data_IF_976429915352
#
_entry.id   IF_976429915352
#
_cell.length_a   1.000
_cell.length_b   1.000
_cell.length_c   1.000
_cell.angle_alpha   90.00
_cell.angle_beta   90.00
_cell.angle_gamma   90.00
#
_symmetry.space_group_name_H-M   'P 1'
#
loop_
_entity.id
_entity.type
_entity.pdbx_description
1 polymer ?
#
# COMPACT_ATOMS: atom_id res chain seq x y z
N UNK A 1 21.69 -10.10 -37.95
CA UNK A 1 20.42 -9.67 -38.56
C UNK A 1 20.41 -10.37 -37.81
N UNK A 2 18.87 -10.21 -37.22
CA UNK A 2 18.04 -11.30 -36.38
C UNK A 2 17.47 -12.39 -36.90
N UNK A 3 17.78 -13.71 -36.93
CA UNK A 3 16.88 -15.21 -37.19
C UNK A 3 15.52 -14.83 -37.37
N UNK A 4 14.83 -15.37 -38.30
CA UNK A 4 13.11 -15.40 -37.82
C UNK A 4 13.09 -16.00 -36.93
N UNK A 5 13.46 -16.64 -36.33
CA UNK A 5 13.48 -17.52 -35.36
C UNK A 5 13.32 -16.51 -34.29
N UNK A 6 14.06 -15.58 -33.60
CA UNK A 6 14.16 -14.50 -32.59
C UNK A 6 13.28 -13.74 -33.10
N UNK A 7 12.82 -13.56 -34.09
CA UNK A 7 11.51 -12.64 -34.63
C UNK A 7 10.02 -13.38 -33.77
N UNK A 8 10.09 -14.34 -34.05
CA UNK A 8 9.02 -15.30 -33.76
C UNK A 8 8.81 -14.83 -32.10
N UNK A 9 9.89 -15.47 -31.46
CA UNK A 9 9.76 -15.77 -29.90
C UNK A 9 9.88 -14.44 -29.72
N UNK A 10 10.02 -13.28 -30.29
CA UNK A 10 9.96 -11.72 -29.66
C UNK A 10 8.68 -11.39 -29.82
N UNK A 11 7.93 -12.00 -31.00
CA UNK A 11 6.59 -11.10 -30.94
C UNK A 11 5.50 -12.07 -29.77
N UNK A 12 6.18 -13.57 -29.79
CA UNK A 12 5.14 -14.50 -28.57
C UNK A 12 5.73 -13.86 -27.15
N UNK A 13 6.45 -13.32 -26.82
CA UNK A 13 7.04 -12.93 -25.76
C UNK A 13 6.68 -11.26 -25.36
N UNK A 14 5.74 -10.53 -26.65
CA UNK A 14 5.59 -9.29 -26.56
C UNK A 14 3.98 -9.14 -26.35
N UNK A 15 3.08 -10.48 -27.30
CA UNK A 15 1.94 -10.50 -26.43
C UNK A 15 1.77 -10.82 -25.05
N UNK A 16 2.70 -11.91 -25.14
CA UNK A 16 2.56 -12.88 -23.28
C UNK A 16 2.67 -11.88 -22.89
N UNK A 17 3.43 -10.27 -22.39
CA UNK A 17 3.58 -9.32 -21.72
C UNK A 17 2.49 -8.93 -21.58
N UNK A 18 1.51 -8.45 -23.07
CA UNK A 18 0.24 -7.62 -22.98
C UNK A 18 -0.60 -8.61 -22.04
N UNK A 19 -0.66 -10.54 -22.08
CA UNK A 19 -1.42 -10.81 -21.08
C UNK A 19 -1.05 -10.62 -20.40
N UNK A 20 -0.06 -9.80 -19.09
CA UNK A 20 0.40 -10.06 -17.51
C UNK A 20 0.33 -8.66 -17.27
N UNK A 21 -0.06 -7.66 -18.21
CA UNK A 21 -0.62 -5.92 -18.14
C UNK A 21 -1.25 -5.81 -17.59
N UNK A 22 -1.41 -5.35 -16.24
CA UNK A 22 -2.89 -4.72 -15.68
C UNK A 22 -3.14 -3.34 -16.13
N UNK A 23 -4.49 -3.00 -16.92
CA UNK A 23 -4.50 -1.87 -17.05
C UNK A 23 -4.92 -0.87 -15.68
N UNK A 24 -4.26 0.40 -16.14
CA UNK A 24 -4.64 0.80 -14.36
C UNK A 24 -6.16 2.10 -14.62
N UNK A 25 -6.92 1.83 -15.98
CA UNK A 25 -8.10 2.30 -15.87
C UNK A 25 -9.33 1.41 -16.04
N UNK A 26 -9.62 0.37 -16.53
CA UNK A 26 -10.30 -0.58 -16.00
C UNK A 26 -9.81 -1.92 -15.19
N UNK A 27 -8.52 -2.00 -14.90
CA UNK A 27 -8.43 -2.48 -13.93
C UNK A 27 -7.97 -4.03 -14.26
N UNK A 28 -8.32 -4.42 -15.95
CA UNK A 28 -8.32 -6.03 -16.04
C UNK A 28 -6.94 -6.21 -16.82
N UNK A 29 -6.33 -7.57 -17.18
CA UNK A 29 -5.70 -7.71 -18.13
C UNK A 29 -5.62 -7.86 -19.69
N UNK A 30 -4.31 -7.79 -20.15
CA UNK A 30 -4.35 -8.13 -21.09
C UNK A 30 -4.20 -6.85 -22.62
N UNK A 31 -4.09 -5.58 -21.78
CA UNK A 31 -3.85 -4.78 -22.64
C UNK A 31 -3.01 -3.52 -21.92
N UNK A 32 -2.69 -2.51 -22.80
CA UNK A 32 -1.63 -1.20 -22.04
C UNK A 32 -2.95 0.02 -22.31
N UNK A 33 -2.64 0.99 -21.16
CA UNK A 33 -3.68 1.94 -20.94
C UNK A 33 -3.87 2.87 -21.69
N UNK A 34 -3.00 2.80 -22.90
CA UNK A 34 -3.46 3.58 -23.81
C UNK A 34 -4.16 3.30 -25.30
N UNK A 35 -4.81 1.65 -25.25
CA UNK A 35 -5.35 1.08 -26.12
C UNK A 35 -6.67 0.77 -25.19
N UNK A 36 -6.86 0.87 -24.07
CA UNK A 36 -7.99 0.64 -23.53
C UNK A 36 -8.91 1.72 -23.29
N UNK A 37 -10.39 0.76 -24.01
CA UNK A 37 -11.67 0.95 -24.61
C UNK A 37 -12.79 1.54 -23.17
N UNK A 38 -12.69 0.92 -22.43
CA UNK A 38 -13.03 0.75 -21.02
C UNK A 38 -13.19 1.94 -20.26
N UNK A 39 -14.62 2.13 -19.46
CA UNK A 39 -14.82 3.59 -18.69
C UNK A 39 -13.67 3.01 -17.27
N UNK A 40 -13.71 4.12 -16.76
CA UNK A 40 -12.22 3.92 -15.44
C UNK A 40 -13.57 3.42 -14.44
N UNK A 41 -13.09 2.58 -13.97
CA UNK A 41 -14.03 1.26 -12.90
C UNK A 41 -13.73 2.03 -11.61
N UNK A 42 -14.58 2.60 -10.97
CA UNK A 42 -14.18 3.52 -9.99
C UNK A 42 -14.36 2.71 -8.78
N UNK A 43 -13.03 1.92 -8.07
CA UNK A 43 -13.35 0.88 -6.97
C UNK A 43 -13.17 1.93 -5.70
N UNK A 44 -14.23 1.61 -4.62
CA UNK A 44 -13.97 2.60 -3.63
C UNK A 44 -13.11 2.33 -2.55
N UNK A 45 -12.37 3.54 -2.39
CA UNK A 45 -11.35 3.47 -1.44
C UNK A 45 -11.49 4.15 0.19
N UNK A 46 -11.58 3.53 0.96
CA UNK A 46 -11.95 4.23 2.38
C UNK A 46 -11.46 4.89 2.37
N UNK A 47 -11.23 6.43 3.01
CA UNK A 47 -10.48 7.74 3.29
C UNK A 47 -9.58 7.01 4.49
N UNK A 48 -8.63 7.79 4.88
CA UNK A 48 -7.42 7.29 5.96
C UNK A 48 -8.38 7.38 7.13
N UNK A 49 -9.13 8.24 7.45
CA UNK A 49 -9.84 8.13 8.40
C UNK A 49 -10.58 7.43 8.77
N UNK A 50 -11.74 6.77 7.52
CA UNK A 50 -12.27 5.64 8.19
C UNK A 50 -11.68 4.33 8.51
N UNK A 51 -10.42 4.41 7.50
CA UNK A 51 -9.25 3.37 7.81
C UNK A 51 -8.98 3.54 9.45
N UNK A 52 -8.87 4.67 10.07
CA UNK A 52 -8.34 4.93 11.60
C UNK A 52 -8.85 4.45 12.74
N UNK A 53 -10.55 4.60 12.25
CA UNK A 53 -11.65 4.74 12.97
C UNK A 53 -11.65 3.22 13.15
N UNK A 54 -11.96 2.31 12.21
CA UNK A 54 -11.77 1.35 12.04
C UNK A 54 -10.35 -0.05 12.71
N UNK A 55 -9.52 0.36 12.65
CA UNK A 55 -8.37 -0.11 14.19
C UNK A 55 -8.35 0.71 15.29
N UNK A 56 -9.26 1.81 15.65
CA UNK A 56 -9.51 2.29 16.92
C UNK A 56 -10.47 1.57 17.61
N UNK A 57 -11.11 1.31 16.68
CA UNK A 57 -12.47 0.53 17.43
C UNK A 57 -12.22 -1.08 17.22
N UNK A 58 -11.53 -1.63 16.28
CA UNK A 58 -10.90 -2.95 16.68
C UNK A 58 -9.93 -3.42 17.96
N UNK A 59 -9.34 -2.08 18.18
CA UNK A 59 -8.35 -2.29 19.44
C UNK A 59 -9.32 -2.12 21.10
N UNK A 60 -9.83 -1.09 20.41
CA UNK A 60 -11.41 -1.11 21.73
C UNK A 60 -12.27 -2.36 21.90
N UNK A 61 -12.21 -2.60 21.11
CA UNK A 61 -13.56 -4.25 21.00
C UNK A 61 -12.31 -5.66 22.03
N UNK A 62 -11.08 -5.62 21.34
CA UNK A 62 -9.61 -6.79 21.87
C UNK A 62 -9.93 -6.14 23.35
N UNK A 63 -9.46 -4.81 23.59
CA UNK A 63 -9.69 -4.77 24.86
C UNK A 63 -11.04 -5.07 26.29
N UNK A 64 -11.84 -5.23 25.47
CA UNK A 64 -13.31 -5.60 25.93
C UNK A 64 -13.14 -6.60 25.93
N UNK A 65 -13.07 -7.56 25.41
CA UNK A 65 -13.13 -8.99 25.27
C UNK A 65 -12.19 -9.70 26.19
N UNK A 66 -11.13 -8.95 26.10
CA UNK A 66 -9.67 -8.88 27.26
C UNK A 66 -10.16 -8.68 28.51
N UNK A 67 -10.86 -7.85 28.89
CA UNK A 67 -11.40 -7.37 29.86
C UNK A 67 -12.39 -8.75 30.47
N UNK A 68 -13.91 -9.19 29.45
CA UNK A 68 -14.50 -9.81 30.09
C UNK A 68 -13.94 -11.43 30.22
N UNK A 69 -13.23 -12.02 29.13
CA UNK A 69 -11.98 -13.30 29.33
C UNK A 69 -11.27 -12.72 30.99
N UNK A 70 -10.69 -12.20 31.12
CA UNK A 70 -10.15 -11.62 32.79
C UNK A 70 -11.09 -11.65 33.91
N UNK A 71 -12.69 -11.68 33.83
CA UNK A 71 -13.20 -11.91 34.94
C UNK A 71 -14.00 -13.48 36.04
N UNK A 72 -13.09 -14.06 34.84
CA UNK A 72 -13.57 -15.26 34.74
C UNK A 72 -12.20 -16.42 35.33
N UNK A 73 -11.21 -16.05 35.86
CA UNK A 73 -10.22 -16.67 36.26
C UNK A 73 -9.20 -16.09 37.13
N UNK A 74 -10.07 -15.41 37.93
CA UNK A 74 -9.15 -14.66 39.51
C UNK A 74 -9.16 -15.01 40.88
N UNK A 75 -9.80 -16.49 41.12
CA UNK A 75 -9.39 -17.14 41.74
C UNK A 75 -8.63 -18.09 41.67
N UNK A 76 -7.71 -18.64 42.76
CA UNK A 76 -6.66 -19.42 42.53
C UNK A 76 -5.05 -19.52 41.52
N UNK A 77 -4.16 -18.21 41.94
CA UNK A 77 -2.69 -18.91 42.73
C UNK A 77 -2.12 -17.71 42.61
N UNK A 78 -1.91 -16.93 43.87
CA UNK A 78 -0.81 -16.42 44.75
C UNK A 78 0.29 -17.57 45.21
N UNK A 79 1.51 -16.87 44.83
CA UNK A 79 2.91 -17.63 44.86
C UNK A 79 3.60 -18.10 43.93
N UNK A 80 4.29 -17.05 43.18
CA UNK A 80 5.69 -17.50 43.03
C UNK A 80 6.33 -16.41 42.59
N UNK A 81 7.94 -15.48 43.32
CA UNK A 81 8.36 -15.26 43.38
C UNK A 81 9.38 -15.31 42.27
N UNK A 82 10.06 -14.27 41.09
CA UNK A 82 11.52 -13.82 41.09
C UNK A 82 11.61 -12.75 40.18
N UNK A 83 12.41 -12.27 40.11
CA UNK A 83 12.57 -11.06 39.57
C UNK A 83 13.64 -11.20 38.02
N UNK A 84 13.21 -10.44 36.93
CA UNK A 84 14.56 -10.38 36.24
C UNK A 84 14.24 -9.09 35.39
N UNK A 85 14.78 -8.37 35.36
CA UNK A 85 15.15 -7.13 34.13
C UNK A 85 15.43 -7.18 33.06
N UNK A 86 14.87 -6.84 31.98
CA UNK A 86 15.75 -6.77 30.53
C UNK A 86 15.42 -5.10 30.63
N UNK A 87 16.46 -4.56 30.25
CA UNK A 87 16.80 -3.55 29.90
C UNK A 87 17.37 -3.76 28.45
N UNK A 88 16.51 -3.34 27.92
CA UNK A 88 16.67 -3.54 26.15
C UNK A 88 16.60 -1.73 25.40
N UNK A 89 17.53 -0.90 25.87
CA UNK A 89 18.07 0.01 25.30
C UNK A 89 18.42 -0.58 23.87
N UNK A 90 18.01 -0.19 23.06
CA UNK A 90 18.59 -0.18 21.67
C UNK A 90 18.28 1.35 21.01
N UNK A 91 19.35 2.19 20.83
CA UNK A 91 20.04 3.34 20.35
C UNK A 91 20.31 2.98 19.33
N UNK A 92 20.22 3.99 18.22
CA UNK A 92 20.53 4.58 16.76
C UNK A 92 19.34 3.91 15.31
N UNK A 93 18.86 4.62 14.66
CA UNK A 93 19.88 5.45 13.93
C UNK A 93 18.87 6.27 13.22
N UNK A 94 19.12 7.95 13.15
CA UNK A 94 18.85 9.24 12.43
C UNK A 94 18.79 9.04 10.75
N UNK A 95 17.86 8.56 9.81
CA UNK A 95 18.66 9.41 8.51
C UNK A 95 16.80 10.50 7.87
N UNK A 96 17.12 11.22 7.79
CA UNK A 96 15.79 12.34 6.96
C UNK A 96 16.39 12.01 5.97
N UNK A 97 15.19 11.95 4.79
CA UNK A 97 15.11 12.07 3.39
C UNK A 97 13.45 12.73 3.32
N UNK A 98 13.66 14.13 3.22
CA UNK A 98 12.50 15.10 2.72
C UNK A 98 12.89 15.09 1.27
N UNK A 99 12.30 14.92 0.55
CA UNK A 99 12.20 15.10 -0.72
C UNK A 99 12.09 16.45 -1.35
N UNK A 100 12.13 17.37 -1.00
CA UNK A 100 11.07 18.48 -1.28
C UNK A 100 11.71 18.81 -2.91
N UNK A 101 10.65 17.78 -3.87
CA UNK A 101 11.04 18.00 -5.25
C UNK A 101 10.52 19.84 -5.65
N UNK A 102 11.37 20.73 -5.82
CA UNK A 102 10.95 22.24 -6.49
C UNK A 102 10.84 21.26 -8.14
N UNK A 103 9.40 21.62 -8.32
CA UNK A 103 9.38 21.69 -9.84
C UNK A 103 8.79 23.37 -10.14
N UNK A 104 9.83 23.68 -10.84
CA UNK A 104 10.00 25.31 -11.48
C UNK A 104 8.60 24.67 -12.35
N UNK A 105 7.43 25.07 -12.39
CA UNK A 105 6.52 25.49 -13.76
C UNK A 105 6.29 26.60 -13.99
N UNK A 106 6.75 26.78 -14.93
CA UNK A 106 6.83 27.73 -15.94
C UNK A 106 5.74 28.30 -16.05
N UNK A 107 4.90 29.35 -15.95
CA UNK A 107 3.70 29.74 -16.94
C UNK A 107 3.51 30.05 -18.22
N UNK A 108 2.57 29.44 -18.62
CA UNK A 108 2.54 29.72 -20.07
C UNK A 108 2.09 31.13 -20.30
N UNK A 109 2.93 31.94 -21.39
CA UNK A 109 2.90 33.24 -21.99
C UNK A 109 1.84 33.90 -22.40
N UNK A 110 0.79 34.62 -21.73
CA UNK A 110 -0.22 35.18 -22.19
C UNK A 110 -0.19 35.84 -23.19
N UNK A 111 -0.40 35.34 -24.21
CA UNK A 111 -0.50 36.25 -25.42
C UNK A 111 -1.46 37.35 -25.36
N UNK A 112 -1.44 38.89 -25.14
CA UNK A 112 -1.73 39.33 -25.17
C UNK A 112 -2.94 39.85 -26.48
N UNK A 113 -3.71 39.37 -26.85
CA UNK A 113 -4.40 39.77 -27.78
C UNK A 113 -4.73 41.28 -27.59
N UNK A 114 -4.26 42.06 -28.83
CA UNK A 114 -4.66 43.57 -28.58
C UNK A 114 -5.88 43.85 -29.29
#
# INVERSE_FOLDING_TARGET
>A
MATPMHRLIARRQAEANKQHVRCQKCLEFGHWTYECKGKRKYLHRPSRTAQLAKILKEKEKQLLLQQSAGESAAEKKAKKKRSKSVTSSSSSSSSSSSTDSSSEDEPPKKKKKK
#
